data_IF_709668565280
#
_entry.id   IF_709668565280
#
_cell.length_a   1.000
_cell.length_b   1.000
_cell.length_c   1.000
_cell.angle_alpha   90.00
_cell.angle_beta   90.00
_cell.angle_gamma   90.00
#
_symmetry.space_group_name_H-M   'P 1'
#
loop_
_entity.id
_entity.type
_entity.pdbx_description
1 polymer ?
#
# COMPACT_ATOMS: atom_id res chain seq x y z
N UNK A 1 -14.59 20.22 -46.13
CA UNK A 1 -14.87 18.82 -44.70
C UNK A 1 -13.59 18.45 -44.66
N UNK A 2 -12.58 18.66 -43.67
CA UNK A 2 -11.45 18.02 -43.54
C UNK A 2 -11.36 16.69 -42.78
N UNK A 3 -10.69 15.58 -43.09
CA UNK A 3 -10.44 14.25 -42.79
C UNK A 3 -8.93 14.29 -42.45
N UNK A 4 -9.14 13.94 -41.00
CA UNK A 4 -7.63 13.58 -40.58
C UNK A 4 -7.44 12.44 -40.64
N UNK A 5 -6.76 11.77 -41.39
CA UNK A 5 -6.66 10.19 -41.41
C UNK A 5 -5.02 9.83 -41.07
N UNK A 6 -5.56 9.53 -39.84
CA UNK A 6 -4.53 8.19 -38.66
C UNK A 6 -3.72 7.04 -39.90
N UNK A 7 -2.10 7.17 -39.98
CA UNK A 7 -1.93 6.17 -40.74
C UNK A 7 -1.97 5.18 -39.55
N UNK A 8 -2.19 3.69 -39.39
CA UNK A 8 -2.25 2.97 -37.79
C UNK A 8 -0.44 2.70 -37.89
N UNK A 9 0.09 2.64 -36.64
CA UNK A 9 1.61 2.66 -37.00
C UNK A 9 1.43 0.75 -37.39
N UNK A 10 2.94 0.65 -37.94
CA UNK A 10 2.78 -0.75 -38.28
C UNK A 10 3.48 -2.15 -37.35
N UNK A 11 3.34 -2.01 -36.50
CA UNK A 11 4.85 -2.26 -35.30
C UNK A 11 3.79 -2.64 -34.30
N UNK A 12 2.80 -3.59 -34.00
CA UNK A 12 1.70 -3.26 -33.18
C UNK A 12 2.02 -5.07 -32.29
N UNK A 13 2.52 -6.19 -32.95
CA UNK A 13 2.58 -7.67 -32.65
C UNK A 13 3.89 -8.13 -33.13
N UNK A 14 4.33 -8.89 -32.45
CA UNK A 14 5.50 -9.89 -32.26
C UNK A 14 5.94 -10.39 -34.03
N UNK A 15 4.59 -10.68 -34.74
CA UNK A 15 4.92 -11.30 -36.45
C UNK A 15 4.99 -9.83 -36.97
N UNK A 16 4.65 -8.32 -36.39
CA UNK A 16 4.97 -7.77 -37.68
C UNK A 16 6.60 -7.44 -37.15
N UNK A 17 6.51 -7.37 -35.82
CA UNK A 17 8.64 -7.47 -36.25
C UNK A 17 9.23 -8.42 -36.80
N UNK A 18 8.65 -9.41 -36.82
CA UNK A 18 9.51 -10.70 -37.63
C UNK A 18 9.29 -10.20 -39.15
N UNK A 19 8.93 -9.68 -39.63
CA UNK A 19 8.48 -9.32 -40.99
C UNK A 19 9.69 -7.91 -41.43
N UNK A 20 10.64 -7.14 -39.97
CA UNK A 20 11.04 -5.93 -40.65
C UNK A 20 12.39 -6.54 -41.72
N UNK A 21 12.14 -5.70 -42.29
CA UNK A 21 13.78 -5.43 -43.71
C UNK A 21 14.52 -5.54 -43.10
N UNK A 22 15.60 -5.37 -42.65
CA UNK A 22 17.19 -5.35 -41.95
C UNK A 22 17.85 -4.87 -43.60
N UNK A 23 18.32 -5.80 -44.55
CA UNK A 23 19.36 -5.53 -45.51
C UNK A 23 18.43 -6.30 -46.74
N UNK A 24 19.38 -5.96 -47.52
CA UNK A 24 18.60 -6.63 -49.00
C UNK A 24 20.30 -7.71 -49.41
N UNK A 25 20.40 -8.53 -49.95
CA UNK A 25 21.76 -9.19 -50.29
C UNK A 25 21.63 -8.87 -51.98
N UNK A 26 22.96 -9.12 -52.49
CA UNK A 26 23.91 -8.59 -53.57
C UNK A 26 22.76 -9.28 -54.47
N UNK A 27 22.09 -11.00 -54.17
CA UNK A 27 21.05 -11.67 -55.19
C UNK A 27 19.72 -11.44 -55.11
N UNK A 28 19.32 -10.35 -54.62
CA UNK A 28 17.72 -9.89 -54.56
C UNK A 28 17.06 -10.16 -53.32
N UNK A 29 17.93 -11.21 -52.19
CA UNK A 29 16.82 -11.45 -50.80
C UNK A 29 16.77 -10.76 -50.08
N UNK A 30 15.57 -10.14 -49.64
CA UNK A 30 15.54 -9.75 -48.34
C UNK A 30 15.91 -10.01 -47.54
N UNK A 31 16.88 -9.73 -46.42
CA UNK A 31 16.89 -9.84 -45.23
C UNK A 31 15.84 -9.41 -44.25
N UNK A 32 15.01 -10.40 -43.52
CA UNK A 32 13.95 -10.17 -42.58
C UNK A 32 14.84 -10.48 -40.81
N UNK A 33 14.28 -9.57 -40.43
CA UNK A 33 14.63 -9.54 -38.62
C UNK A 33 14.70 -11.75 -38.13
N UNK A 34 13.05 -11.90 -38.63
CA UNK A 34 13.48 -13.19 -38.23
C UNK A 34 14.40 -14.21 -38.60
N UNK A 35 15.05 -13.61 -39.65
CA UNK A 35 15.89 -14.54 -40.27
C UNK A 35 17.51 -14.77 -39.44
N UNK A 36 17.51 -13.76 -38.37
CA UNK A 36 18.57 -13.64 -37.47
C UNK A 36 18.33 -13.21 -36.18
N UNK A 37 16.85 -13.15 -35.59
CA UNK A 37 16.14 -12.72 -34.44
C UNK A 37 15.27 -13.61 -34.33
N UNK A 38 14.55 -14.28 -32.91
CA UNK A 38 13.93 -14.73 -32.33
C UNK A 38 13.01 -13.61 -31.83
N UNK A 39 12.09 -13.55 -32.30
CA UNK A 39 10.79 -12.41 -31.73
C UNK A 39 9.81 -12.63 -31.18
N UNK A 40 10.08 -12.72 -29.77
CA UNK A 40 8.69 -12.99 -28.85
C UNK A 40 8.06 -11.92 -28.30
N UNK A 41 7.01 -12.23 -27.44
CA UNK A 41 6.76 -11.77 -26.26
C UNK A 41 6.96 -12.32 -24.99
N UNK A 42 8.07 -11.79 -24.60
CA UNK A 42 8.53 -12.18 -23.40
C UNK A 42 8.86 -11.35 -21.92
N UNK A 43 8.96 -11.60 -20.84
CA UNK A 43 9.06 -10.58 -19.65
C UNK A 43 10.43 -9.82 -19.99
N UNK A 44 9.99 -8.26 -19.60
CA UNK A 44 11.46 -7.58 -19.45
C UNK A 44 12.63 -8.21 -18.87
N UNK A 45 12.05 -8.70 -17.43
CA UNK A 45 13.46 -9.06 -16.18
C UNK A 45 12.81 -10.73 -16.27
N UNK A 46 13.50 -11.67 -16.63
CA UNK A 46 14.00 -13.15 -16.31
C UNK A 46 14.37 -13.47 -15.30
N UNK A 47 15.24 -12.61 -14.64
CA UNK A 47 16.19 -12.88 -13.65
C UNK A 47 15.67 -12.29 -11.98
N UNK A 48 14.85 -11.67 -12.36
CA UNK A 48 14.24 -11.25 -10.64
C UNK A 48 12.52 -11.86 -10.56
N UNK A 49 13.21 -13.32 -9.56
CA UNK A 49 11.84 -13.75 -9.22
C UNK A 49 11.79 -13.40 -7.78
N UNK A 50 10.74 -12.80 -7.45
CA UNK A 50 9.86 -12.31 -6.27
C UNK A 50 9.61 -13.66 -5.59
N UNK A 51 9.68 -13.81 -4.44
CA UNK A 51 9.43 -15.14 -3.80
C UNK A 51 9.12 -14.38 -2.23
N UNK A 52 7.61 -14.84 -2.00
CA UNK A 52 7.31 -14.72 -0.68
C UNK A 52 7.32 -16.63 0.37
N UNK A 53 8.18 -16.58 1.41
CA UNK A 53 8.00 -18.04 1.74
C UNK A 53 8.43 -19.11 0.39
N UNK A 54 9.10 -19.17 0.04
CA UNK A 54 9.89 -19.77 -0.77
C UNK A 54 8.98 -19.89 -2.51
N UNK A 55 7.28 -19.32 -2.45
CA UNK A 55 6.40 -19.58 -3.29
C UNK A 55 6.76 -18.41 -4.35
N UNK A 56 6.97 -18.31 -5.46
CA UNK A 56 6.97 -17.40 -6.36
C UNK A 56 5.82 -16.67 -6.73
N UNK A 57 5.75 -15.41 -6.35
CA UNK A 57 4.95 -14.32 -6.48
C UNK A 57 4.95 -13.28 -7.29
N UNK A 58 3.84 -12.08 -7.54
CA UNK A 58 4.56 -11.10 -7.77
C UNK A 58 4.31 -10.25 -6.55
N UNK A 59 5.31 -8.88 -6.49
CA UNK A 59 5.13 -8.24 -4.69
C UNK A 59 4.36 -6.49 -5.94
N UNK A 60 3.68 -6.38 -5.56
CA UNK A 60 2.67 -4.55 -5.65
C UNK A 60 2.98 -4.17 -4.61
N UNK A 61 3.76 -3.05 -4.53
CA UNK A 61 4.10 -2.29 -3.41
C UNK A 61 3.35 -0.93 -3.93
N UNK A 62 2.39 -0.68 -2.81
CA UNK A 62 1.54 0.73 -2.50
C UNK A 62 2.12 1.99 -1.84
N UNK A 63 2.39 2.99 -2.63
CA UNK A 63 3.17 3.84 -1.86
C UNK A 63 2.08 4.67 -1.60
N UNK A 64 2.13 5.53 0.10
CA UNK A 64 1.33 6.54 0.56
C UNK A 64 1.73 7.74 0.09
N UNK A 65 0.71 8.79 -0.44
CA UNK A 65 0.63 10.37 -0.53
C UNK A 65 1.05 10.59 0.40
N UNK A 66 2.17 12.51 0.44
CA UNK A 66 2.72 12.71 1.11
C UNK A 66 1.94 13.10 2.29
N UNK A 67 0.29 13.34 2.06
CA UNK A 67 -0.19 14.11 2.79
C UNK A 67 -1.38 13.12 3.20
N UNK A 68 -1.11 11.73 2.68
CA UNK A 68 -2.32 10.73 2.98
C UNK A 68 -1.92 10.14 4.85
N UNK A 69 -3.49 9.52 4.98
CA UNK A 69 -3.07 8.67 6.28
C UNK A 69 -2.88 7.48 5.87
N UNK A 70 -2.03 6.66 6.81
CA UNK A 70 -1.45 5.73 6.54
C UNK A 70 -2.57 4.36 7.06
N UNK A 71 -3.35 4.76 8.02
CA UNK A 71 -4.29 3.61 8.56
C UNK A 71 -5.30 3.96 7.82
N UNK A 72 -6.01 5.10 7.30
CA UNK A 72 -6.89 4.96 6.03
C UNK A 72 -6.85 4.84 4.53
N UNK A 73 -5.37 4.29 4.37
CA UNK A 73 -4.62 3.80 3.03
C UNK A 73 -4.53 2.62 3.21
N UNK A 74 -4.31 1.36 4.85
CA UNK A 74 -4.14 0.68 4.80
C UNK A 74 -6.08 -0.23 4.57
N UNK A 75 -6.65 0.55 5.42
CA UNK A 75 -8.67 0.27 5.02
C UNK A 75 -8.94 0.14 3.96
N UNK A 76 -8.29 0.94 2.93
CA UNK A 76 -8.59 1.53 1.45
C UNK A 76 -8.12 0.49 0.30
N UNK A 77 -7.12 -0.05 0.91
CA UNK A 77 -6.28 -1.14 0.46
C UNK A 77 -6.43 -2.47 0.33
N UNK A 78 -7.10 -2.52 1.62
CA UNK A 78 -8.03 -3.99 2.55
C UNK A 78 -9.30 -4.37 1.89
N UNK A 79 -10.45 -2.86 1.33
CA UNK A 79 -11.09 -2.79 0.86
C UNK A 79 -11.11 -3.28 -0.56
N UNK A 80 -10.01 -2.91 -1.50
CA UNK A 80 -9.88 -2.96 -2.77
C UNK A 80 -9.45 -4.42 -3.15
N UNK A 81 -8.57 -4.72 -2.35
CA UNK A 81 -8.03 -6.11 -2.35
C UNK A 81 -9.35 -7.25 -2.13
N UNK A 82 -9.98 -6.62 -1.68
CA UNK A 82 -11.37 -7.74 -1.19
C UNK A 82 -12.43 -8.02 -2.55
N UNK A 83 -12.45 -6.68 -3.30
CA UNK A 83 -13.31 -6.75 -4.62
C UNK A 83 -12.36 -7.49 -5.66
N UNK A 84 -11.08 -7.23 -5.62
CA UNK A 84 -10.43 -7.61 -6.64
C UNK A 84 -9.96 -9.34 -6.46
N UNK A 85 -10.01 -9.54 -5.66
CA UNK A 85 -9.75 -10.93 -4.93
C UNK A 85 -10.99 -12.12 -5.91
N UNK A 86 -11.80 -11.75 -6.23
CA UNK A 86 -13.20 -12.25 -6.98
C UNK A 86 -12.76 -12.04 -8.02
N UNK A 87 -11.58 -11.20 -8.64
CA UNK A 87 -11.78 -11.18 -10.53
C UNK A 87 -10.56 -12.17 -10.51
N UNK A 88 -9.59 -12.70 -9.89
CA UNK A 88 -8.66 -13.29 -10.05
C UNK A 88 -8.72 -14.73 -10.90
N UNK A 89 -8.20 -14.78 -11.66
CA UNK A 89 -7.89 -16.29 -12.01
C UNK A 89 -7.45 -17.54 -11.07
N UNK A 90 -8.40 -18.83 -11.19
CA UNK A 90 -7.78 -19.97 -10.49
C UNK A 90 -6.73 -19.89 -10.50
N UNK A 91 -6.88 -20.40 -8.62
CA UNK A 91 -5.19 -20.65 -7.78
C UNK A 91 -4.60 -19.16 -8.02
N UNK A 92 -5.13 -18.30 -8.20
CA UNK A 92 -4.15 -17.08 -7.53
C UNK A 92 -4.70 -16.61 -6.53
N UNK A 93 -3.98 -15.78 -5.48
CA UNK A 93 -4.61 -15.26 -4.02
C UNK A 93 -3.68 -14.20 -4.23
N UNK A 94 -4.48 -12.53 -3.59
CA UNK A 94 -3.73 -11.58 -3.08
C UNK A 94 -3.55 -11.80 -1.86
N UNK A 95 -2.25 -11.01 -0.78
CA UNK A 95 -2.24 -11.24 -0.03
C UNK A 95 -1.34 -10.26 0.55
N UNK A 96 -1.57 -9.41 1.69
CA UNK A 96 -0.79 -8.08 2.14
C UNK A 96 0.29 -8.82 3.30
N UNK A 97 1.66 -8.68 2.46
CA UNK A 97 2.58 -9.46 3.11
C UNK A 97 3.45 -8.18 4.19
N UNK A 98 3.28 -6.96 4.23
CA UNK A 98 3.35 -6.19 4.78
C UNK A 98 2.94 -4.44 4.72
N UNK A 99 2.45 -4.29 5.93
CA UNK A 99 1.19 -3.28 6.67
C UNK A 99 1.78 -2.11 7.28
N UNK A 100 2.38 -0.88 7.31
CA UNK A 100 3.01 -0.02 8.14
C UNK A 100 1.89 0.62 9.12
N UNK A 101 0.40 0.77 8.21
CA UNK A 101 -0.38 0.88 9.51
C UNK A 101 -0.64 0.09 10.62
N UNK A 102 -0.31 -1.08 10.85
CA UNK A 102 -0.56 -2.62 12.26
C UNK A 102 0.87 -1.62 13.25
N UNK A 103 2.13 -1.33 12.60
CA UNK A 103 2.68 -0.49 13.40
C UNK A 103 1.89 0.96 14.07
N UNK A 104 1.48 1.73 13.27
CA UNK A 104 1.15 2.88 14.15
C UNK A 104 -0.20 2.87 14.75
N UNK A 105 -0.81 2.06 14.51
CA UNK A 105 -1.94 1.47 15.34
C UNK A 105 -1.79 0.60 16.46
N UNK A 106 -0.94 0.12 16.41
CA UNK A 106 -0.06 -0.78 17.89
C UNK A 106 0.87 0.25 18.78
N UNK A 107 1.47 1.61 18.57
CA UNK A 107 1.58 2.28 19.08
C UNK A 107 0.84 3.43 19.48
N UNK A 108 -0.61 3.61 18.66
CA UNK A 108 -1.45 4.20 19.34
C UNK A 108 -2.29 3.53 20.55
N UNK A 109 -2.18 2.16 20.58
CA UNK A 109 -2.89 1.15 21.66
C UNK A 109 -1.90 1.47 22.58
N UNK A 110 -0.73 0.96 22.65
CA UNK A 110 -0.06 1.07 23.46
C UNK A 110 0.15 2.85 24.30
N UNK A 111 0.01 3.95 23.94
CA UNK A 111 0.06 5.16 24.73
C UNK A 111 -1.35 4.97 25.04
N UNK A 112 -2.38 4.35 24.93
CA UNK A 112 -3.15 4.93 25.15
C UNK A 112 -3.80 3.62 26.42
N UNK A 113 -3.19 2.60 26.77
CA UNK A 113 -2.85 1.59 27.47
C UNK A 113 -1.92 2.53 28.48
N UNK A 114 -1.19 2.97 28.60
CA UNK A 114 0.02 3.72 29.14
C UNK A 114 -0.36 4.71 29.57
N UNK A 115 -1.46 5.68 29.02
CA UNK A 115 -2.36 6.55 29.92
C UNK A 115 -3.33 6.15 30.51
N UNK A 116 -4.24 5.25 30.61
CA UNK A 116 -4.81 4.67 31.59
C UNK A 116 -4.59 4.12 32.86
N UNK A 117 -2.47 3.14 32.02
CA UNK A 117 -2.18 2.95 33.59
C UNK A 117 -1.54 3.68 34.59
N UNK A 118 -1.11 5.22 33.81
CA UNK A 118 -0.70 5.60 34.62
C UNK A 118 -1.77 6.66 35.50
N UNK A 119 -2.98 6.73 34.71
CA UNK A 119 -4.35 7.77 35.42
C UNK A 119 -4.75 6.72 36.59
N UNK A 120 -4.58 5.69 36.41
CA UNK A 120 -4.89 4.49 37.55
C UNK A 120 -3.92 4.85 38.63
N UNK A 121 -2.23 4.84 38.52
CA UNK A 121 -1.60 5.17 39.02
C UNK A 121 -1.18 5.95 40.38
N UNK A 122 -1.95 7.16 39.42
CA UNK A 122 -1.99 8.54 40.19
C UNK A 122 -3.70 8.84 41.15
N UNK A 123 -4.27 7.91 40.79
CA UNK A 123 -5.45 7.54 41.60
C UNK A 123 -5.46 6.84 42.62
N UNK A 124 -4.33 6.26 42.63
CA UNK A 124 -4.15 5.32 43.88
C UNK A 124 -3.02 5.88 45.05
N UNK A 125 -2.02 6.50 44.04
CA UNK A 125 -1.30 7.40 45.12
C UNK A 125 -1.62 8.56 45.52
N UNK A 126 -2.65 8.94 45.07
CA UNK A 126 -3.50 9.89 45.92
C UNK A 126 -4.40 9.37 46.65
N UNK A 127 -5.17 8.48 46.51
CA UNK A 127 -5.67 7.90 48.10
C UNK A 127 -4.59 7.70 48.84
N UNK A 128 -3.99 6.65 48.46
CA UNK A 128 -2.72 6.27 49.44
C UNK A 128 -2.31 7.34 50.92
N UNK A 129 -2.08 8.86 49.85
CA UNK A 129 -1.80 9.83 50.59
C UNK A 129 -2.96 10.74 51.37
N UNK A 130 -4.02 10.46 50.99
CA UNK A 130 -5.08 11.60 51.42
C UNK A 130 -5.65 10.62 52.64
N UNK A 131 -6.25 9.13 52.00
CA UNK A 131 -6.63 8.37 53.22
C UNK A 131 -8.30 8.24 52.95
N UNK A 132 -9.11 9.31 52.28
CA UNK A 132 -10.12 9.46 52.39
C UNK A 132 -10.69 9.40 50.73
N UNK A 133 -11.83 8.41 50.76
CA UNK A 133 -12.48 8.94 49.36
C UNK A 133 -12.79 9.73 48.40
N UNK A 134 -13.63 10.38 49.21
CA UNK A 134 -14.20 11.74 48.94
C UNK A 134 -13.06 13.05 48.42
N UNK A 135 -11.98 13.10 48.89
CA UNK A 135 -10.89 13.87 48.38
C UNK A 135 -10.13 13.34 47.28
N UNK A 136 -9.85 11.90 47.09
CA UNK A 136 -9.70 11.38 45.54
C UNK A 136 -10.60 11.59 45.28
N UNK A 137 -11.49 11.57 44.38
CA UNK A 137 -12.79 12.11 43.83
C UNK A 137 -12.53 12.80 42.73
N UNK A 138 -11.99 14.18 43.55
CA UNK A 138 -11.59 15.53 42.62
C UNK A 138 -10.38 15.42 41.94
N UNK A 139 -9.29 14.73 41.77
CA UNK A 139 -8.39 14.80 41.24
C UNK A 139 -8.95 13.53 39.91
N UNK A 140 -9.07 12.41 40.57
CA UNK A 140 -9.80 11.13 39.65
C UNK A 140 -10.57 11.66 38.58
N UNK A 141 -11.75 12.77 38.41
CA UNK A 141 -12.77 13.04 37.49
C UNK A 141 -11.77 14.93 37.18
N UNK A 142 -11.48 15.32 37.42
CA UNK A 142 -10.49 16.67 37.05
C UNK A 142 -9.63 15.82 35.59
N UNK A 143 -8.45 14.82 35.90
CA UNK A 143 -7.63 14.23 35.03
C UNK A 143 -8.43 14.06 33.60
N UNK A 144 -9.33 13.15 33.58
CA UNK A 144 -9.99 12.51 32.41
C UNK A 144 -10.61 13.98 31.57
N UNK A 145 -11.31 15.30 32.33
CA UNK A 145 -11.48 16.35 31.94
C UNK A 145 -10.87 17.42 31.26
N UNK A 146 -10.05 17.38 31.62
CA UNK A 146 -8.39 18.01 31.42
C UNK A 146 -8.14 17.62 30.30
N UNK A 147 -7.62 16.32 29.85
CA UNK A 147 -7.42 15.55 29.05
C UNK A 147 -8.56 16.01 27.48
N UNK A 148 -9.88 15.38 27.90
CA UNK A 148 -10.99 15.76 26.60
C UNK A 148 -10.97 17.38 26.34
N UNK A 149 -10.91 18.42 27.16
CA UNK A 149 -11.00 19.68 26.83
C UNK A 149 -9.78 20.12 26.18
N UNK A 150 -8.67 19.60 26.52
CA UNK A 150 -6.86 19.68 25.49
C UNK A 150 -7.37 19.23 23.84
N UNK A 151 -8.26 18.04 24.01
CA UNK A 151 -8.30 17.53 22.79
C UNK A 151 -9.25 17.99 21.97
N UNK A 152 -10.31 18.83 22.60
CA UNK A 152 -11.74 19.49 22.12
C UNK A 152 -10.82 20.80 21.75
N UNK A 153 -10.43 21.38 22.48
CA UNK A 153 -9.47 22.85 22.15
C UNK A 153 -8.38 22.39 20.55
N UNK A 154 -7.71 21.29 20.84
CA UNK A 154 -6.55 21.00 19.27
C UNK A 154 -7.69 20.54 18.31
N UNK A 155 -8.96 19.88 18.32
CA UNK A 155 -10.01 19.55 17.28
C UNK A 155 -10.96 20.59 16.77
N UNK A 156 -10.82 22.09 18.20
CA UNK A 156 -11.38 22.84 17.46
C UNK A 156 -10.07 23.80 16.46
N UNK A 157 -8.81 23.60 16.58
CA UNK A 157 -7.81 24.82 16.15
C UNK A 157 -7.56 24.14 14.28
N UNK A 158 -7.83 22.82 14.52
CA UNK A 158 -7.54 22.17 12.98
C UNK A 158 -9.08 22.63 11.84
#
# INVERSE_FOLDING_TARGET
>A
RQFIVRLPRSFATAEDFQGLALAQSNNGYLVRLSDVARVEVGSVEDRSVFRANGVPMVGLGVIMQSTANVIELSEAVQEELGRLQGTLPEGMSLTLNYDASVFVSGAIEQVVMTLFIAMGLVVVVIFLFLGNFRTTLVPAVTVPIAVIGAFTALAAMN
#
